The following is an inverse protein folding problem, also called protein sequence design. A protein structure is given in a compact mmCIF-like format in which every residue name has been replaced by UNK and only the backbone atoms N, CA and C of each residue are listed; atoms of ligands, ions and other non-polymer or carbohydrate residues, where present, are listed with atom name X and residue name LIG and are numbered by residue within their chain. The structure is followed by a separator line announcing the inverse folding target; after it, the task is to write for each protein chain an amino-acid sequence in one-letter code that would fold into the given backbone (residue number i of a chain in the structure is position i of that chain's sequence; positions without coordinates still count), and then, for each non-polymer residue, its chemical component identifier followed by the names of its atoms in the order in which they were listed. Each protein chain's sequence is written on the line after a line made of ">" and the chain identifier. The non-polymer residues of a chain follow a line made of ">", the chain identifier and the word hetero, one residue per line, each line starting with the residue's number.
data_IF_602081780579
#
_entry.id   IF_602081780579
#
_cell.length_a   1.000
_cell.length_b   1.000
_cell.length_c   1.000
_cell.angle_alpha   90.00
_cell.angle_beta   90.00
_cell.angle_gamma   90.00
#
_symmetry.space_group_name_H-M   'P 1'
#
loop_
_entity.id
_entity.type
_entity.pdbx_description
1 polymer ?
#
# COMPACT_ATOMS: atom_id res chain seq x y z
N UNK A 1 -65.51 2.42 29.10
CA UNK A 1 -64.32 2.88 29.82
C UNK A 1 -63.56 1.50 29.30
N UNK A 2 -62.44 2.13 28.29
CA UNK A 2 -61.58 1.38 28.14
C UNK A 2 -60.12 1.46 28.53
N UNK A 3 -59.80 0.69 28.99
CA UNK A 3 -58.13 0.71 29.90
C UNK A 3 -56.88 0.82 28.72
N UNK A 4 -56.22 1.96 28.69
CA UNK A 4 -54.63 1.72 27.56
C UNK A 4 -53.52 1.48 28.84
N UNK A 5 -53.62 0.23 29.12
CA UNK A 5 -52.31 -0.40 28.90
C UNK A 5 -50.91 -0.23 28.58
N UNK A 6 -50.05 1.30 28.45
CA UNK A 6 -49.00 1.08 27.56
C UNK A 6 -47.56 0.55 28.16
N UNK A 7 -47.56 -0.67 27.75
CA UNK A 7 -46.47 -1.42 28.14
C UNK A 7 -45.17 -0.72 27.01
N UNK A 8 -44.67 -0.07 27.87
CA UNK A 8 -43.22 0.15 26.69
C UNK A 8 -42.17 -1.11 26.66
N UNK A 9 -42.27 -1.25 25.42
CA UNK A 9 -41.08 -2.54 24.89
C UNK A 9 -39.53 -2.26 25.35
N UNK A 10 -38.94 -2.81 26.52
CA UNK A 10 -37.72 -2.68 26.59
C UNK A 10 -37.55 -4.00 25.51
N UNK A 11 -36.19 -3.11 24.55
CA UNK A 11 -35.87 -4.27 23.77
C UNK A 11 -34.46 -4.27 24.36
N UNK A 12 -34.52 -5.96 24.78
CA UNK A 12 -33.69 -6.67 25.01
C UNK A 12 -32.48 -7.69 24.35
N UNK A 13 -31.94 -6.87 23.47
CA UNK A 13 -30.93 -7.58 21.90
C UNK A 13 -30.12 -7.09 22.14
N UNK A 14 -29.39 -6.99 23.57
CA UNK A 14 -27.70 -6.80 23.35
C UNK A 14 -27.50 -8.08 24.11
N UNK A 15 -26.80 -9.74 23.88
CA UNK A 15 -26.53 -10.55 24.61
C UNK A 15 -25.29 -9.77 25.24
N UNK A 16 -25.25 -9.15 26.97
CA UNK A 16 -24.54 -9.47 27.91
C UNK A 16 -23.95 -10.41 27.85
N UNK A 17 -22.80 -10.77 27.73
CA UNK A 17 -21.79 -12.21 27.41
C UNK A 17 -20.74 -11.58 28.80
N UNK A 18 -21.54 -11.45 29.95
CA UNK A 18 -20.94 -11.55 31.61
C UNK A 18 -20.08 -12.68 31.01
N UNK A 19 -18.61 -12.99 30.68
CA UNK A 19 -18.20 -13.98 31.02
C UNK A 19 -16.66 -12.93 31.44
N UNK A 20 -16.76 -13.31 32.89
CA UNK A 20 -15.73 -12.79 33.93
C UNK A 20 -14.71 -13.79 33.59
N UNK A 21 -13.90 -13.86 32.66
CA UNK A 21 -12.52 -14.30 32.73
C UNK A 21 -11.50 -13.53 33.29
N UNK A 22 -11.57 -14.04 34.48
CA UNK A 22 -10.12 -13.76 35.63
C UNK A 22 -8.93 -14.35 34.43
N UNK A 23 -8.60 -14.00 33.01
CA UNK A 23 -7.83 -14.15 32.59
C UNK A 23 -6.76 -13.37 33.47
N UNK A 24 -5.97 -13.99 34.63
CA UNK A 24 -4.35 -13.70 34.71
C UNK A 24 -3.32 -13.60 33.93
N UNK A 25 -3.48 -13.47 32.88
CA UNK A 25 -2.13 -13.50 32.14
C UNK A 25 -1.33 -12.63 32.67
N UNK A 26 0.12 -13.26 32.70
CA UNK A 26 1.27 -12.13 33.25
C UNK A 26 1.50 -11.88 31.88
N UNK A 27 2.08 -10.35 32.12
CA UNK A 27 2.02 -9.12 31.47
C UNK A 27 3.11 -9.29 31.04
N UNK A 28 3.89 -10.41 30.79
CA UNK A 28 5.43 -10.34 30.57
C UNK A 28 5.55 -9.76 29.49
N UNK A 29 6.28 -8.78 30.30
CA UNK A 29 6.67 -7.06 29.84
C UNK A 29 7.70 -7.75 27.83
N UNK A 30 6.86 -7.86 27.12
CA UNK A 30 7.38 -8.28 25.62
C UNK A 30 8.11 -7.09 24.88
N UNK A 31 7.42 -5.88 25.53
CA UNK A 31 8.39 -4.23 25.00
C UNK A 31 9.31 -4.68 25.29
N UNK A 32 9.98 -4.59 26.31
CA UNK A 32 11.29 -4.45 26.89
C UNK A 32 12.16 -5.39 26.37
N UNK A 33 11.53 -6.47 26.30
CA UNK A 33 12.17 -7.99 25.56
C UNK A 33 12.28 -7.55 24.58
N UNK A 34 11.27 -6.95 23.48
CA UNK A 34 11.74 -6.85 22.14
C UNK A 34 12.48 -5.71 21.29
N UNK A 35 12.75 -4.62 22.58
CA UNK A 35 13.12 -3.32 22.45
C UNK A 35 15.33 -4.14 22.70
N UNK A 36 15.30 -4.72 23.77
CA UNK A 36 16.60 -5.60 23.38
C UNK A 36 16.87 -6.32 22.20
N UNK A 37 16.50 -7.07 21.91
CA UNK A 37 16.14 -8.13 20.76
C UNK A 37 16.61 -7.33 19.11
N UNK A 38 15.82 -6.49 19.39
CA UNK A 38 15.95 -5.30 18.63
C UNK A 38 17.19 -4.59 18.19
N UNK A 39 17.62 -4.28 19.25
CA UNK A 39 19.17 -3.87 19.58
C UNK A 39 20.33 -4.88 19.76
N UNK A 40 20.05 -6.08 20.19
CA UNK A 40 21.03 -7.23 19.46
C UNK A 40 21.21 -7.70 18.81
N UNK A 41 20.11 -7.56 17.07
CA UNK A 41 19.91 -7.81 16.36
C UNK A 41 20.67 -7.14 15.35
N UNK A 42 20.75 -5.68 15.58
CA UNK A 42 21.57 -4.77 15.04
C UNK A 42 22.92 -4.56 15.23
N UNK A 43 23.48 -5.13 16.78
CA UNK A 43 24.50 -5.49 16.92
C UNK A 43 24.92 -6.21 16.02
N UNK A 44 24.69 -7.63 15.97
CA UNK A 44 25.73 -9.19 15.76
C UNK A 44 25.39 -8.81 14.05
N UNK A 45 24.13 -8.08 13.22
CA UNK A 45 24.46 -7.35 11.99
C UNK A 45 25.23 -6.74 11.49
N UNK A 46 26.29 -6.00 12.30
CA UNK A 46 27.07 -4.93 12.08
C UNK A 46 28.31 -5.76 11.90
N UNK A 47 29.48 -5.54 10.86
CA UNK A 47 30.87 -6.11 10.36
C UNK A 47 31.55 -5.75 12.25
N UNK A 48 31.46 -4.71 13.16
CA UNK A 48 31.98 -4.39 13.79
C UNK A 48 32.30 -5.76 14.91
N UNK A 49 31.42 -6.45 15.40
CA UNK A 49 30.81 -7.75 16.08
C UNK A 49 31.61 -8.56 16.04
N UNK A 50 32.10 -9.39 14.51
CA UNK A 50 32.48 -10.22 13.94
C UNK A 50 34.36 -9.78 14.09
N UNK A 51 34.89 -8.89 14.08
CA UNK A 51 35.81 -7.99 14.61
C UNK A 51 36.28 -7.99 15.66
N UNK A 52 35.82 -7.50 16.92
CA UNK A 52 35.86 -7.59 18.71
C UNK A 52 35.82 -9.25 18.71
N UNK A 53 34.65 -10.00 18.65
CA UNK A 53 34.99 -11.23 18.49
C UNK A 53 35.69 -12.45 18.16
N UNK A 54 36.72 -11.62 17.12
CA UNK A 54 37.55 -12.46 16.24
C UNK A 54 38.91 -11.96 17.09
N UNK A 55 39.42 -11.16 17.45
CA UNK A 55 40.03 -10.62 18.64
C UNK A 55 40.23 -10.75 20.20
N UNK A 56 38.58 -10.77 20.41
CA UNK A 56 38.87 -12.19 21.31
C UNK A 56 39.12 -13.33 21.90
N UNK A 57 38.91 -14.21 20.55
CA UNK A 57 39.27 -15.43 20.62
C UNK A 57 40.61 -15.62 20.33
N UNK A 58 41.40 -14.83 19.58
CA UNK A 58 42.89 -14.44 19.07
C UNK A 58 43.41 -14.28 21.01
N UNK A 59 43.03 -13.41 20.91
CA UNK A 59 43.58 -12.49 22.24
C UNK A 59 43.65 -13.91 23.25
N UNK A 60 42.58 -14.61 23.71
CA UNK A 60 41.93 -15.92 24.65
C UNK A 60 43.30 -16.96 24.28
N UNK A 61 43.10 -17.28 23.06
CA UNK A 61 44.30 -17.82 22.28
C UNK A 61 45.95 -17.72 22.72
N UNK A 62 45.97 -16.52 22.19
CA UNK A 62 47.60 -16.62 22.98
C UNK A 62 48.26 -16.21 24.35
N UNK A 63 46.71 -15.60 25.04
CA UNK A 63 46.64 -15.69 26.21
C UNK A 63 47.06 -17.32 27.08
N UNK A 64 46.20 -18.33 26.60
CA UNK A 64 46.45 -19.50 27.31
C UNK A 64 47.55 -20.06 26.52
N UNK A 65 48.24 -19.90 25.54
CA UNK A 65 49.28 -20.46 25.09
C UNK A 65 51.29 -19.66 25.09
N UNK A 66 50.81 -18.74 25.68
CA UNK A 66 52.24 -17.85 25.94
C UNK A 66 51.78 -17.45 27.93
N UNK A 67 51.18 -17.82 28.51
CA UNK A 67 51.13 -17.80 29.75
C UNK A 67 51.34 -18.55 30.33
N UNK A 68 52.57 -18.29 31.16
CA UNK A 68 52.86 -19.65 32.30
C UNK A 68 52.28 -20.32 32.51
N UNK A 69 52.18 -21.64 33.01
CA UNK A 69 51.39 -22.60 33.88
C UNK A 69 50.61 -22.38 34.60
N UNK A 70 51.30 -20.98 36.16
CA UNK A 70 50.63 -21.07 37.10
C UNK A 70 49.71 -19.31 36.61
N UNK A 71 49.20 -19.39 35.38
CA UNK A 71 48.15 -18.47 35.17
C UNK A 71 47.31 -18.78 34.04
N UNK A 72 47.95 -19.84 33.82
CA UNK A 72 46.92 -20.44 32.72
C UNK A 72 45.88 -20.55 33.23
N UNK A 73 44.37 -19.93 32.63
CA UNK A 73 43.00 -19.87 32.98
C UNK A 73 42.31 -21.27 32.51
N UNK A 74 42.86 -21.92 31.34
CA UNK A 74 42.70 -22.82 30.78
C UNK A 74 44.12 -24.16 30.70
N UNK A 75 43.66 -25.22 31.75
CA UNK A 75 44.92 -25.86 31.79
C UNK A 75 44.87 -26.65 30.72
N UNK A 76 43.84 -27.09 29.97
CA UNK A 76 43.82 -27.94 28.49
C UNK A 76 43.19 -27.02 27.54
N UNK A 77 44.48 -26.24 26.64
CA UNK A 77 44.15 -25.42 25.55
C UNK A 77 42.85 -25.81 24.82
N UNK A 78 41.54 -24.81 25.34
CA UNK A 78 40.93 -24.63 24.03
C UNK A 78 39.60 -25.34 24.52
N UNK A 79 39.54 -25.74 25.94
CA UNK A 79 38.55 -26.78 26.19
C UNK A 79 36.66 -25.57 27.00
N UNK A 80 37.84 -24.66 27.89
CA UNK A 80 36.86 -23.48 27.99
C UNK A 80 35.96 -22.47 27.57
N UNK A 81 37.40 -22.44 26.16
CA UNK A 81 36.97 -21.51 25.24
C UNK A 81 35.72 -21.97 24.45
N UNK A 82 36.00 -23.62 24.22
CA UNK A 82 34.81 -24.82 23.15
C UNK A 82 33.39 -24.64 24.44
N UNK A 83 33.84 -24.79 25.53
CA UNK A 83 32.40 -24.58 25.99
C UNK A 83 31.81 -23.26 26.47
N UNK A 84 32.28 -22.13 26.41
CA UNK A 84 31.79 -21.15 26.18
C UNK A 84 31.10 -20.34 24.57
N UNK A 85 31.98 -21.07 23.57
CA UNK A 85 31.02 -20.53 22.46
C UNK A 85 29.96 -21.63 21.74
N UNK A 86 29.84 -23.26 22.80
CA UNK A 86 28.74 -24.20 22.66
C UNK A 86 27.46 -23.39 23.07
N UNK A 87 27.74 -22.78 24.88
CA UNK A 87 26.82 -22.69 25.15
C UNK A 87 26.32 -21.19 24.69
N UNK A 88 27.28 -20.24 24.18
CA UNK A 88 26.88 -19.07 23.44
C UNK A 88 25.83 -19.17 22.40
N UNK A 89 26.05 -20.37 21.51
CA UNK A 89 25.41 -20.77 20.47
C UNK A 89 23.93 -21.22 20.68
N UNK A 90 23.67 -22.01 22.22
CA UNK A 90 22.39 -22.79 22.61
C UNK A 90 21.79 -21.00 23.39
N UNK A 91 22.10 -20.35 23.65
CA UNK A 91 21.29 -19.19 24.17
C UNK A 91 20.82 -18.30 23.38
N UNK A 92 21.67 -18.34 22.02
CA UNK A 92 21.56 -17.46 20.97
C UNK A 92 20.06 -18.30 20.18
N UNK A 93 19.67 -19.40 19.96
CA UNK A 93 18.89 -19.44 19.17
C UNK A 93 17.48 -19.11 19.74
N UNK A 94 17.43 -18.96 21.28
CA UNK A 94 16.08 -18.97 21.78
C UNK A 94 15.62 -17.36 21.83
N UNK A 95 16.85 -16.45 21.61
CA UNK A 95 16.99 -15.01 21.63
C UNK A 95 16.47 -14.75 20.08
N UNK A 96 17.07 -15.36 19.10
CA UNK A 96 16.71 -15.43 17.85
C UNK A 96 15.51 -15.88 17.33
N UNK A 97 14.96 -16.70 17.72
CA UNK A 97 13.19 -16.80 17.56
C UNK A 97 12.65 -16.03 18.51
N UNK A 98 12.87 -15.59 19.41
CA UNK A 98 11.58 -14.33 20.07
C UNK A 98 12.25 -12.72 19.09
N UNK A 99 13.24 -12.83 18.40
CA UNK A 99 13.58 -11.33 17.30
C UNK A 99 12.53 -12.06 16.53
N UNK A 100 12.58 -12.72 15.57
CA UNK A 100 12.00 -13.19 14.51
C UNK A 100 10.48 -13.15 14.83
N UNK A 101 9.68 -14.15 15.65
CA UNK A 101 8.29 -13.37 15.67
C UNK A 101 8.01 -12.37 16.18
N UNK A 102 8.89 -11.28 16.46
CA UNK A 102 8.14 -10.04 16.75
C UNK A 102 8.90 -9.08 14.70
N UNK A 103 9.65 -9.44 14.59
CA UNK A 103 9.82 -9.24 13.20
C UNK A 103 8.32 -9.81 11.70
N UNK A 104 8.33 -11.24 12.23
CA UNK A 104 6.90 -11.88 11.61
C UNK A 104 5.57 -10.82 11.79
N UNK A 105 5.27 -10.49 12.83
CA UNK A 105 4.30 -9.82 13.32
C UNK A 105 4.30 -8.32 13.10
N UNK A 106 5.29 -7.57 12.58
CA UNK A 106 5.55 -6.10 11.64
C UNK A 106 5.25 -6.74 10.20
N UNK A 107 6.18 -8.09 9.96
CA UNK A 107 5.96 -7.84 8.55
C UNK A 107 4.07 -8.38 8.23
N UNK A 108 3.65 -8.92 9.13
CA UNK A 108 2.49 -9.40 9.08
C UNK A 108 1.26 -8.26 8.97
N UNK A 109 1.66 -7.25 9.48
CA UNK A 109 1.16 -5.80 9.37
C UNK A 109 0.86 -5.30 8.35
N UNK A 110 2.01 -5.11 7.68
CA UNK A 110 2.81 -4.22 6.71
C UNK A 110 1.86 -5.39 5.23
N UNK A 111 2.14 -6.76 5.26
CA UNK A 111 1.50 -7.26 4.38
C UNK A 111 -0.08 -7.15 4.23
N UNK A 112 -0.98 -6.96 5.72
CA UNK A 112 -2.24 -6.98 5.83
C UNK A 112 -2.89 -5.02 4.50
N UNK A 113 -2.06 -4.21 5.31
CA UNK A 113 -1.77 -2.88 5.07
C UNK A 113 -1.61 -2.82 2.87
N UNK A 114 -0.93 -3.84 2.84
CA UNK A 114 0.10 -3.82 0.79
C UNK A 114 -1.50 -4.09 0.69
N UNK A 115 -2.34 -5.06 1.22
CA UNK A 115 -3.40 -6.28 0.79
C UNK A 115 -4.56 -4.90 0.50
N UNK A 116 -4.63 -4.39 1.44
CA UNK A 116 -5.78 -3.09 1.57
C UNK A 116 -5.46 -2.27 0.32
N UNK A 117 -4.31 -1.41 0.34
CA UNK A 117 -3.99 -0.83 -0.29
C UNK A 117 -4.12 -1.05 -2.06
N UNK A 118 -4.02 -2.29 -2.40
CA UNK A 118 -3.36 -3.10 -3.16
C UNK A 118 -5.36 -3.03 -4.28
N UNK A 119 -6.06 -3.62 -3.06
CA UNK A 119 -7.41 -4.18 -3.30
C UNK A 119 -8.46 -2.43 -3.42
N UNK A 120 -8.10 -1.27 -3.03
CA UNK A 120 -8.36 0.17 -3.20
C UNK A 120 -8.00 0.76 -4.69
N UNK A 121 -6.88 0.24 -5.00
CA UNK A 121 -5.86 0.34 -5.86
C UNK A 121 -6.90 -0.26 -7.32
N UNK A 122 -6.93 -1.67 -7.11
CA UNK A 122 -8.18 -1.85 -7.95
C UNK A 122 -8.87 -1.54 -8.26
N UNK A 123 -10.32 -0.94 -7.40
CA UNK A 123 -11.20 -0.41 -7.55
C UNK A 123 -11.21 1.13 -7.91
N UNK A 124 -10.21 1.18 -7.77
CA UNK A 124 -9.80 2.77 -8.30
C UNK A 124 -9.98 2.75 -9.92
N UNK A 125 -9.07 1.56 -10.68
CA UNK A 125 -8.60 1.29 -11.39
C UNK A 125 -10.07 0.94 -12.61
N UNK A 126 -10.77 -0.01 -12.07
CA UNK A 126 -12.10 -0.09 -12.29
C UNK A 126 -13.01 1.54 -12.58
N UNK A 127 -13.11 1.75 -11.36
CA UNK A 127 -13.71 3.40 -11.65
C UNK A 127 -13.48 4.20 -12.91
N UNK A 128 -12.23 4.27 -12.47
CA UNK A 128 -10.80 5.47 -13.75
C UNK A 128 -11.63 4.90 -15.19
N UNK A 129 -11.23 3.41 -15.46
CA UNK A 129 -11.58 2.60 -16.54
C UNK A 129 -13.21 2.56 -17.44
N UNK A 130 -14.39 2.63 -15.87
CA UNK A 130 -15.55 3.24 -16.19
C UNK A 130 -15.97 4.54 -16.71
N UNK A 131 -15.61 5.18 -16.06
CA UNK A 131 -15.50 6.65 -16.15
C UNK A 131 -14.36 7.67 -17.54
N UNK A 132 -13.52 6.30 -18.07
CA UNK A 132 -12.70 6.88 -19.02
C UNK A 132 -13.87 6.34 -20.07
N UNK A 133 -14.38 4.98 -20.19
CA UNK A 133 -15.38 4.78 -20.95
C UNK A 133 -16.62 5.58 -21.64
N UNK A 134 -17.55 5.62 -20.10
CA UNK A 134 -18.63 6.55 -20.05
C UNK A 134 -17.93 8.49 -21.01
N UNK A 135 -16.76 8.67 -21.00
CA UNK A 135 -15.96 9.90 -21.16
C UNK A 135 -16.08 9.79 -22.91
N UNK A 136 -15.30 8.62 -23.24
CA UNK A 136 -15.22 7.61 -24.70
C UNK A 136 -16.37 8.33 -25.10
N UNK A 137 -17.74 7.34 -24.78
CA UNK A 137 -19.07 7.34 -25.42
C UNK A 137 -19.92 8.65 -25.51
N UNK A 138 -19.54 9.34 -24.65
CA UNK A 138 -19.87 10.77 -24.70
C UNK A 138 -19.21 11.81 -25.52
N UNK A 139 -17.93 12.11 -25.73
CA UNK A 139 -17.39 12.40 -27.11
C UNK A 139 -17.22 11.96 -28.46
N UNK A 140 -17.69 10.33 -28.90
CA UNK A 140 -17.96 9.31 -29.45
C UNK A 140 -19.25 9.71 -30.51
N UNK A 141 -20.66 10.46 -29.07
CA UNK A 141 -21.68 10.94 -29.51
C UNK A 141 -21.26 12.40 -30.32
N UNK A 142 -20.45 13.53 -29.75
CA UNK A 142 -20.28 14.60 -29.97
C UNK A 142 -19.42 14.60 -31.43
N UNK A 143 -18.70 13.63 -31.36
CA UNK A 143 -17.54 13.97 -32.74
C UNK A 143 -17.78 13.04 -33.97
N UNK A 144 -18.96 12.68 -34.35
CA UNK A 144 -19.44 11.87 -35.48
C UNK A 144 -19.34 12.64 -36.07
N UNK A 145 -18.67 11.65 -37.67
CA UNK A 145 -18.40 11.85 -38.83
C UNK A 145 -19.35 12.65 -39.48
N UNK A 146 -21.04 11.89 -39.25
CA UNK A 146 -21.92 12.42 -39.64
C UNK A 146 -22.62 13.80 -39.40
N UNK A 147 -22.17 14.30 -37.99
CA UNK A 147 -22.79 15.21 -37.59
C UNK A 147 -21.84 16.83 -38.22
N UNK A 148 -20.61 16.47 -38.40
CA UNK A 148 -19.63 16.99 -38.84
C UNK A 148 -20.08 17.38 -40.34
N UNK A 149 -20.70 16.62 -41.03
CA UNK A 149 -20.72 16.25 -42.42
C UNK A 149 -21.74 17.10 -42.34
N UNK A 150 -23.11 16.75 -41.41
CA UNK A 150 -24.56 17.75 -41.74
C UNK A 150 -23.97 19.16 -41.66
N UNK A 151 -23.43 19.24 -40.52
CA UNK A 151 -22.98 20.63 -40.31
C UNK A 151 -22.35 20.95 -41.44
N UNK A 152 -21.04 21.04 -41.68
CA UNK A 152 -20.24 21.38 -43.37
C UNK A 152 -22.08 21.13 -44.41
N UNK A 153 -22.21 20.50 -44.73
CA UNK A 153 -23.44 20.51 -45.55
C UNK A 153 -24.55 21.75 -45.27
N UNK A 154 -25.09 21.77 -44.00
CA UNK A 154 -25.88 23.46 -43.96
C UNK A 154 -25.48 23.89 -43.55
N UNK A 155 -23.95 24.48 -43.72
CA UNK A 155 -23.01 25.86 -43.99
C UNK A 155 -22.89 25.86 -45.27
N UNK A 156 -22.56 24.97 -45.96
CA UNK A 156 -22.22 25.01 -47.75
C UNK A 156 -24.01 25.77 -48.17
N UNK A 157 -25.37 24.87 -48.00
CA UNK A 157 -26.27 25.23 -48.23
C UNK A 157 -26.57 26.47 -47.71
N UNK A 158 -26.68 26.90 -46.71
CA UNK A 158 -26.63 28.56 -46.21
C UNK A 158 -25.80 29.33 -47.60
N UNK A 159 -24.65 29.09 -47.50
CA UNK A 159 -23.90 29.75 -48.79
C UNK A 159 -24.20 29.84 -49.80
N UNK A 160 -24.85 28.96 -50.39
CA UNK A 160 -25.24 28.64 -51.83
C UNK A 160 -26.60 29.04 -51.97
N UNK A 161 -27.98 29.04 -50.35
CA UNK A 161 -29.03 30.13 -51.08
C UNK A 161 -28.50 31.61 -50.96
N UNK A 162 -27.21 32.24 -50.78
CA UNK A 162 -27.04 33.48 -50.05
C UNK A 162 -26.31 34.30 -51.86
N UNK A 163 -25.82 33.23 -52.67
CA UNK A 163 -24.83 33.13 -53.91
C UNK A 163 -26.27 33.51 -54.94
N UNK A 164 -27.01 32.61 -54.76
CA UNK A 164 -28.61 32.01 -55.59
C UNK A 164 -29.28 33.97 -55.25
N UNK A 165 -29.70 33.99 -54.12
CA UNK A 165 -30.03 35.70 -53.70
C UNK A 165 -29.36 36.59 -54.01
N UNK A 166 -28.01 36.59 -54.30
CA UNK A 166 -26.97 37.77 -54.91
C UNK A 166 -27.64 37.78 -56.16
N UNK A 167 -26.87 36.74 -57.30
CA UNK A 167 -27.58 36.35 -58.45
C UNK A 167 -28.41 36.68 -59.14
N UNK A 168 -29.83 36.46 -57.87
CA UNK A 168 -31.06 36.81 -59.06
C UNK A 168 -31.62 38.46 -58.62
N UNK A 169 -30.95 39.47 -57.61
CA UNK A 169 -30.63 40.30 -57.36
C UNK A 169 -29.97 40.90 -58.55
N UNK A 170 -29.02 40.55 -58.98
CA UNK A 170 -28.29 41.12 -60.24
C UNK A 170 -29.16 41.16 -61.51
N UNK A 171 -30.08 39.66 -61.91
CA UNK A 171 -30.47 39.22 -62.92
C UNK A 171 -31.85 40.08 -63.03
N UNK A 172 -32.16 40.68 -62.19
CA UNK A 172 -33.67 41.57 -61.75
C UNK A 172 -32.98 43.19 -62.54
N UNK A 173 -32.27 43.63 -62.08
CA UNK A 173 -31.59 45.14 -62.67
C UNK A 173 -31.25 44.28 -63.81
N UNK A 174 -30.88 43.23 -64.20
CA UNK A 174 -30.58 43.51 -66.15
C UNK A 174 -31.47 43.18 -66.67
N UNK A 175 -33.12 42.31 -66.23
CA UNK A 175 -33.85 42.07 -67.47
C UNK A 175 -34.83 43.04 -67.46
N UNK A 176 -35.00 44.50 -66.62
CA UNK A 176 -35.16 45.76 -66.61
C UNK A 176 -35.30 46.69 -68.16
N UNK A 177 -34.40 46.18 -68.86
CA UNK A 177 -33.83 47.27 -70.32
C UNK A 177 -33.78 46.56 -71.72
N UNK A 178 -34.54 45.35 -71.90
CA UNK A 178 -34.52 44.82 -72.70
C UNK A 178 -36.37 44.48 -73.71
N UNK A 179 -36.89 45.13 -73.06
CA UNK A 179 -38.34 45.44 -73.23
C UNK A 179 -38.80 46.57 -74.57
N UNK A 180 -37.94 47.10 -74.79
CA UNK A 180 -38.28 48.76 -75.42
C UNK A 180 -37.49 48.80 -76.97
N UNK A 181 -38.62 48.81 -78.18
CA UNK A 181 -38.54 48.95 -79.76
C UNK A 181 -38.55 47.94 -80.25
N UNK A 182 -39.15 47.64 -81.07
CA UNK A 182 -40.19 48.52 -81.84
C UNK A 182 -41.30 47.63 -82.86
#
# INVERSE_FOLDING_TARGET
>A
MVERHRRTGERLDTPQAIRRQISWRPSYDTDAFGVFAERFARFMGTAKFLMWMTVFVIAWVLWNFLAPRDWRFDEYPLIFLTLMLSLQASYAAPLILLAQNRQEDRDRVIASQDRDAASRAHADMEFLAREVASLRMSMGEVATRDYLRSELRALLADLEERDERDAGNEGAEGGASHGGRE
#
